data_IF_017758432810
#
_entry.id   IF_017758432810
#
_cell.length_a   1.000
_cell.length_b   1.000
_cell.length_c   1.000
_cell.angle_alpha   90.00
_cell.angle_beta   90.00
_cell.angle_gamma   90.00
#
_symmetry.space_group_name_H-M   'P 1'
#
loop_
_entity.id
_entity.type
_entity.pdbx_description
1 polymer ?
#
# COMPACT_ATOMS: atom_id res chain seq x y z
N UNK A 1 18.10 -17.81 -2.05
CA UNK A 1 17.68 -18.31 -2.72
C UNK A 1 15.80 -18.79 -2.52
N UNK A 2 15.05 -17.98 -1.84
CA UNK A 2 14.00 -18.34 -1.27
C UNK A 2 12.77 -19.27 -1.46
N UNK A 3 12.97 -19.10 -2.98
CA UNK A 3 11.93 -19.55 -4.01
C UNK A 3 12.19 -20.99 -4.27
N UNK A 4 13.71 -21.79 -3.60
CA UNK A 4 13.84 -23.07 -3.85
C UNK A 4 13.10 -24.18 -3.05
N UNK A 5 12.55 -23.94 -1.45
CA UNK A 5 12.15 -24.58 -0.91
C UNK A 5 10.83 -25.78 -2.06
N UNK A 6 11.05 -26.70 -2.03
CA UNK A 6 10.09 -27.62 -3.19
C UNK A 6 9.00 -27.83 -2.50
N UNK A 7 8.69 -27.43 -1.26
CA UNK A 7 7.39 -28.13 -1.11
C UNK A 7 6.46 -26.97 -0.24
N UNK A 8 6.94 -25.68 -0.57
CA UNK A 8 6.03 -24.72 0.37
C UNK A 8 4.78 -24.10 -0.56
N UNK A 9 3.63 -23.93 -0.08
CA UNK A 9 2.52 -23.50 -0.75
C UNK A 9 3.09 -22.23 -1.03
N UNK A 10 1.79 -21.39 -1.94
CA UNK A 10 2.05 -19.79 -2.12
C UNK A 10 1.77 -19.03 -1.29
N UNK A 11 1.31 -19.15 -0.18
CA UNK A 11 0.77 -18.82 0.80
C UNK A 11 2.02 -18.80 1.99
N UNK A 12 2.48 -19.41 1.89
CA UNK A 12 3.58 -20.17 2.67
C UNK A 12 4.81 -19.06 2.38
N UNK A 13 4.56 -19.53 0.71
CA UNK A 13 5.92 -18.43 -0.27
C UNK A 13 5.99 -16.50 -0.06
N UNK A 14 4.58 -16.22 -0.27
CA UNK A 14 3.99 -14.76 0.03
C UNK A 14 4.38 -14.55 1.76
N UNK A 15 4.01 -14.97 2.74
CA UNK A 15 4.65 -15.00 3.61
C UNK A 15 5.98 -15.11 4.05
N UNK A 16 6.79 -15.19 3.67
CA UNK A 16 8.64 -15.38 3.81
C UNK A 16 8.92 -14.03 3.10
N UNK A 17 8.06 -13.77 1.93
CA UNK A 17 8.60 -12.90 0.98
C UNK A 17 8.34 -11.66 1.59
N UNK A 18 7.19 -11.36 2.44
CA UNK A 18 6.59 -10.26 3.22
C UNK A 18 7.54 -10.11 4.43
N UNK A 19 8.20 -11.11 4.81
CA UNK A 19 8.67 -11.10 6.34
C UNK A 19 10.02 -10.59 5.40
N UNK A 20 10.47 -11.06 4.65
CA UNK A 20 11.99 -10.38 4.00
C UNK A 20 12.15 -9.02 3.15
N UNK A 21 10.69 -8.89 2.76
CA UNK A 21 10.86 -7.11 2.45
C UNK A 21 10.38 -6.62 4.19
N UNK A 22 10.04 -6.85 4.78
CA UNK A 22 9.85 -6.01 6.35
C UNK A 22 10.75 -5.65 6.61
N UNK A 23 11.88 -7.00 6.61
CA UNK A 23 13.44 -6.78 7.97
C UNK A 23 14.38 -5.93 6.83
N UNK A 24 14.21 -5.72 5.83
CA UNK A 24 15.25 -5.05 4.63
C UNK A 24 14.68 -3.70 4.83
N UNK A 25 13.05 -3.56 5.18
CA UNK A 25 12.92 -2.23 5.37
C UNK A 25 13.31 -1.11 6.53
N UNK A 26 14.08 0.26 6.49
CA UNK A 26 14.39 0.97 7.40
C UNK A 26 13.19 0.99 8.42
N UNK A 27 13.81 0.96 9.68
CA UNK A 27 12.27 0.85 10.86
C UNK A 27 12.47 2.42 10.75
N UNK A 28 11.73 2.98 11.12
CA UNK A 28 10.98 4.80 11.55
C UNK A 28 11.06 4.77 13.27
N UNK A 29 11.08 5.66 14.13
CA UNK A 29 10.39 5.34 15.51
C UNK A 29 9.09 5.86 15.36
N UNK A 30 8.37 6.01 14.38
CA UNK A 30 6.71 5.84 14.24
C UNK A 30 6.37 4.52 14.26
N UNK A 31 7.39 3.86 13.18
CA UNK A 31 7.12 2.30 13.17
C UNK A 31 7.02 1.40 14.61
N UNK A 32 7.88 1.78 15.31
CA UNK A 32 7.77 1.20 16.84
C UNK A 32 6.67 1.65 17.21
N UNK A 33 5.88 2.71 17.42
CA UNK A 33 4.90 3.17 18.71
C UNK A 33 3.70 3.00 17.73
N UNK A 34 3.10 2.68 16.50
CA UNK A 34 2.29 2.04 15.92
C UNK A 34 2.15 0.66 16.17
N UNK A 35 3.14 -0.04 16.16
CA UNK A 35 3.39 -1.50 16.08
C UNK A 35 3.23 -1.22 18.24
N UNK A 36 3.92 -0.80 18.58
CA UNK A 36 3.15 -1.30 19.91
C UNK A 36 1.58 -0.95 20.82
N UNK A 37 1.25 0.66 20.42
CA UNK A 37 -0.16 0.39 20.05
C UNK A 37 -0.97 -0.64 19.74
N UNK A 38 -0.63 -1.30 18.39
CA UNK A 38 -1.59 -2.35 17.96
C UNK A 38 -1.13 -3.35 18.50
N UNK A 39 -0.31 -3.76 19.63
CA UNK A 39 -0.58 -4.92 20.12
C UNK A 39 -0.84 -4.60 21.39
N UNK A 40 -1.41 -3.52 21.84
CA UNK A 40 -2.08 -3.37 22.77
C UNK A 40 -3.56 -2.98 22.62
N UNK A 41 -4.04 -2.65 21.79
CA UNK A 41 -5.15 -2.59 21.08
C UNK A 41 -5.71 -3.93 20.55
N UNK A 42 -4.90 -4.87 20.19
CA UNK A 42 -5.87 -6.43 19.74
C UNK A 42 -5.47 -6.13 18.10
N UNK A 43 -5.15 -5.24 17.50
CA UNK A 43 -5.35 -4.97 16.00
C UNK A 43 -4.15 -5.60 15.70
N UNK A 44 -4.06 -6.24 14.06
CA UNK A 44 -3.16 -7.03 13.51
C UNK A 44 -1.65 -6.16 13.12
N UNK A 45 -1.34 -7.37 13.69
CA UNK A 45 0.61 -6.86 13.73
C UNK A 45 0.68 -6.41 12.07
N UNK A 46 1.47 -5.05 12.21
CA UNK A 46 2.22 -4.58 10.69
C UNK A 46 3.73 -5.78 10.33
N UNK A 47 4.18 -6.59 11.06
CA UNK A 47 4.93 -7.40 10.65
C UNK A 47 4.28 -8.84 10.45
N UNK A 48 4.13 -9.43 9.17
CA UNK A 48 3.74 -11.00 9.24
C UNK A 48 4.21 -11.99 10.53
N UNK A 49 3.20 -12.65 10.47
CA UNK A 49 3.82 -13.74 12.07
C UNK A 49 4.32 -15.27 11.22
N UNK A 50 5.42 -15.24 11.24
CA UNK A 50 5.60 -16.64 10.38
C UNK A 50 5.28 -18.20 11.52
N UNK A 51 5.00 -18.64 10.93
CA UNK A 51 4.87 -20.03 11.42
C UNK A 51 6.21 -20.31 12.06
N UNK A 52 5.77 -21.28 12.91
CA UNK A 52 7.77 -22.15 13.60
C UNK A 52 8.06 -22.87 12.31
N UNK A 53 7.69 -23.53 11.51
CA UNK A 53 8.45 -24.35 10.25
C UNK A 53 8.65 -23.14 9.10
N UNK A 54 7.84 -22.24 8.97
CA UNK A 54 8.80 -21.07 8.36
C UNK A 54 10.05 -20.44 8.76
N UNK A 55 9.82 -20.08 10.15
CA UNK A 55 11.00 -19.55 10.66
C UNK A 55 12.18 -19.78 10.26
N UNK A 56 11.82 -20.95 10.76
CA UNK A 56 13.14 -22.11 10.90
C UNK A 56 13.70 -22.10 9.51
N UNK A 57 12.77 -22.40 8.24
CA UNK A 57 13.27 -22.02 6.95
C UNK A 57 13.98 -20.67 6.46
N UNK A 58 12.87 -19.74 6.79
CA UNK A 58 13.39 -18.22 6.92
C UNK A 58 15.50 -17.92 7.49
N UNK A 59 15.47 -18.66 8.66
CA UNK A 59 17.08 -18.37 9.11
C UNK A 59 17.70 -19.45 8.75
N UNK A 60 17.46 -20.35 8.07
CA UNK A 60 18.39 -21.26 7.21
C UNK A 60 18.49 -20.28 5.88
N UNK A 61 17.73 -20.25 5.31
CA UNK A 61 18.18 -18.85 4.27
C UNK A 61 18.94 -17.69 4.38
N UNK A 62 18.89 -17.21 5.53
CA UNK A 62 19.36 -16.20 5.82
C UNK A 62 20.74 -16.81 6.05
N UNK A 63 20.89 -18.13 6.94
CA UNK A 63 22.56 -18.72 7.47
C UNK A 63 23.34 -18.74 6.02
N UNK A 64 22.73 -18.94 5.02
CA UNK A 64 23.09 -19.56 3.63
C UNK A 64 23.75 -18.41 3.19
N UNK A 65 23.08 -17.20 2.91
CA UNK A 65 23.53 -15.43 1.95
C UNK A 65 24.83 -15.46 3.30
N UNK A 66 24.49 -15.63 4.33
CA UNK A 66 26.26 -14.89 4.89
C UNK A 66 26.84 -15.95 4.74
N UNK A 67 26.75 -17.03 4.61
CA UNK A 67 28.60 -18.03 3.47
C UNK A 67 28.83 -17.50 2.91
N UNK A 68 27.61 -17.10 1.81
CA UNK A 68 28.44 -16.79 0.71
C UNK A 68 28.98 -14.97 0.58
N UNK A 69 28.89 -14.41 1.80
CA UNK A 69 29.20 -13.12 1.61
C UNK A 69 30.71 -13.11 2.33
N UNK A 70 31.26 -13.98 2.42
CA UNK A 70 32.94 -14.35 3.13
C UNK A 70 33.85 -14.36 2.28
N UNK A 71 33.85 -14.41 1.01
CA UNK A 71 35.20 -14.91 0.06
C UNK A 71 35.84 -13.45 -0.67
N UNK A 72 36.42 -12.89 0.10
CA UNK A 72 37.27 -11.45 -0.69
C UNK A 72 36.99 -10.53 -1.68
N UNK A 73 37.56 -9.82 -1.61
CA UNK A 73 37.22 -8.44 -2.60
C UNK A 73 38.02 -8.36 -3.82
N UNK A 74 37.54 -7.18 -4.58
CA UNK A 74 38.26 -6.75 -5.49
C UNK A 74 37.30 -5.50 -6.52
N UNK A 75 38.64 -4.07 -6.30
CA UNK A 75 37.77 -2.81 -6.46
C UNK A 75 37.41 -2.70 -8.29
N UNK A 76 36.71 -2.36 -9.04
CA UNK A 76 36.94 -0.96 -9.32
C UNK A 76 35.31 -0.39 -9.76
N UNK A 77 35.43 1.25 -10.30
CA UNK A 77 35.08 1.97 -10.93
C UNK A 77 33.20 2.26 -10.66
N UNK A 78 32.93 3.56 -9.83
CA UNK A 78 31.72 4.43 -10.50
C UNK A 78 32.05 4.99 -11.74
N UNK A 79 31.06 4.62 -12.81
CA UNK A 79 30.59 5.50 -13.66
C UNK A 79 29.26 5.52 -14.05
N UNK A 80 28.15 6.01 -13.60
CA UNK A 80 26.89 7.02 -14.63
C UNK A 80 25.92 5.43 -15.37
N UNK A 81 25.31 5.14 -15.13
CA UNK A 81 24.20 4.44 -16.14
C UNK A 81 22.50 5.31 -15.61
N UNK A 82 21.91 6.07 -16.26
CA UNK A 82 20.97 6.71 -16.47
C UNK A 82 20.02 5.56 -16.03
N UNK A 83 18.72 5.21 -15.77
CA UNK A 83 18.34 4.19 -15.76
C UNK A 83 16.79 4.69 -16.21
N UNK A 84 16.60 4.43 -17.76
CA UNK A 84 15.33 3.73 -18.39
C UNK A 84 15.41 2.50 -18.27
N UNK A 85 14.21 2.25 -18.10
CA UNK A 85 13.82 0.86 -17.58
C UNK A 85 13.81 -0.08 -19.51
N UNK A 86 14.64 -1.00 -19.24
CA UNK A 86 15.13 -2.02 -20.42
C UNK A 86 13.88 -2.85 -19.94
N UNK A 87 13.05 -3.24 -21.02
CA UNK A 87 12.04 -4.06 -21.24
C UNK A 87 12.80 -4.98 -21.85
N UNK A 88 13.44 -6.21 -21.42
CA UNK A 88 13.41 -7.22 -21.66
C UNK A 88 12.75 -7.73 -22.51
N UNK A 89 12.99 -7.52 -23.99
CA UNK A 89 12.32 -8.27 -25.15
C UNK A 89 13.59 -9.30 -25.25
N UNK A 90 12.75 -10.34 -25.31
CA UNK A 90 13.03 -11.96 -25.33
C UNK A 90 12.86 -12.40 -26.35
N UNK A 91 13.41 -12.45 -27.53
CA UNK A 91 13.88 -12.03 -28.93
C UNK A 91 12.97 -13.65 -30.02
N UNK A 92 12.06 -13.96 -28.86
CA UNK A 92 10.97 -15.60 -29.48
C UNK A 92 9.62 -14.70 -29.92
N UNK A 93 10.04 -13.87 -31.33
CA UNK A 93 8.78 -13.53 -32.14
C UNK A 93 7.63 -14.17 -32.15
N UNK A 94 7.29 -15.59 -31.84
CA UNK A 94 6.84 -16.77 -32.25
C UNK A 94 5.95 -16.95 -30.96
N UNK A 95 6.32 -16.31 -29.38
CA UNK A 95 5.72 -16.03 -28.49
C UNK A 95 4.99 -15.00 -28.15
N UNK A 96 3.24 -15.26 -27.84
CA UNK A 96 2.75 -14.27 -27.21
C UNK A 96 2.97 -14.00 -25.61
N UNK A 97 3.73 -12.94 -25.38
CA UNK A 97 3.99 -12.43 -23.67
C UNK A 97 2.64 -11.56 -23.65
N UNK A 98 2.14 -11.69 -22.08
CA UNK A 98 1.42 -11.02 -21.44
C UNK A 98 1.58 -10.87 -20.12
N UNK A 99 1.47 -9.06 -19.42
CA UNK A 99 1.70 -8.82 -18.05
C UNK A 99 1.07 -8.01 -17.93
N UNK A 100 1.35 -7.83 -16.78
CA UNK A 100 1.06 -6.27 -16.45
C UNK A 100 2.09 -4.96 -16.29
N UNK A 101 1.54 -3.47 -17.32
CA UNK A 101 1.92 -2.75 -17.68
C UNK A 101 3.02 -2.26 -16.11
N UNK A 102 2.28 -2.67 -14.93
CA UNK A 102 3.10 -1.89 -13.92
C UNK A 102 3.05 -2.98 -12.41
N UNK A 103 3.45 -3.06 -12.08
CA UNK A 103 3.35 -4.19 -10.77
C UNK A 103 2.56 -3.34 -9.35
N UNK A 104 2.67 -1.84 -9.50
CA UNK A 104 1.86 -1.59 -8.56
C UNK A 104 1.24 -0.18 -9.57
N UNK A 105 -0.02 -0.15 -8.48
CA UNK A 105 -0.84 1.04 -8.55
C UNK A 105 -1.71 1.52 -7.74
N UNK A 106 -2.10 2.80 -7.38
CA UNK A 106 -2.24 3.41 -6.11
C UNK A 106 -3.99 4.38 -7.08
N UNK A 107 -5.12 4.27 -6.00
CA UNK A 107 -6.20 5.12 -6.67
C UNK A 107 -6.04 5.44 -5.21
N UNK A 108 -7.43 6.68 -4.83
CA UNK A 108 -8.02 7.80 -4.14
C UNK A 108 -9.36 6.43 -4.22
N UNK A 109 -9.80 6.61 -2.78
CA UNK A 109 -10.57 5.81 -2.38
C UNK A 109 -11.66 6.12 -3.18
N UNK A 110 -12.03 7.71 -3.34
CA UNK A 110 -12.77 8.94 -4.38
C UNK A 110 -13.25 8.37 -5.61
N UNK A 111 -12.01 7.87 -5.72
CA UNK A 111 -12.16 8.02 -7.78
C UNK A 111 -12.66 6.61 -7.83
N UNK A 112 -13.42 5.57 -7.00
CA UNK A 112 -13.87 4.49 -7.15
C UNK A 112 -13.76 3.47 -8.09
N UNK A 113 -12.70 3.55 -9.29
CA UNK A 113 -12.31 2.85 -9.47
C UNK A 113 -10.88 2.71 -10.00
N UNK A 114 -10.06 1.47 -9.83
CA UNK A 114 -8.51 1.73 -10.35
C UNK A 114 -8.73 0.92 -12.10
N UNK A 115 -8.01 1.54 -12.91
CA UNK A 115 -7.64 0.91 -13.85
C UNK A 115 -6.28 0.09 -14.23
N UNK A 116 -5.84 -1.12 -14.37
CA UNK A 116 -4.96 -2.16 -14.76
C UNK A 116 -4.93 -2.23 -16.34
N UNK A 117 -3.64 -1.87 -16.48
CA UNK A 117 -3.33 -2.37 -18.08
C UNK A 117 -2.18 -3.72 -18.26
N UNK A 118 -2.92 -4.37 -18.94
CA UNK A 118 -2.22 -5.60 -19.73
C UNK A 118 -1.30 -5.57 -20.83
N UNK A 119 0.12 -5.95 -20.86
CA UNK A 119 0.31 -5.17 -22.09
C UNK A 119 0.86 -6.26 -22.87
N UNK A 120 0.79 -6.84 -23.91
CA UNK A 120 1.44 -7.66 -24.90
C UNK A 120 2.30 -7.47 -25.97
N UNK A 121 3.29 -8.50 -25.66
CA UNK A 121 4.45 -8.14 -26.81
C UNK A 121 5.29 -9.44 -27.36
N UNK A 122 5.65 -9.85 -28.24
CA UNK A 122 6.20 -11.13 -28.90
C UNK A 122 5.12 -11.02 -30.06
N UNK A 123 4.62 -12.31 -30.64
CA UNK A 123 3.92 -12.50 -31.62
C UNK A 123 2.48 -11.82 -30.85
N UNK A 124 1.89 -11.15 -32.37
CA UNK A 124 0.51 -10.57 -32.07
C UNK A 124 -0.46 -10.95 -33.17
N UNK A 125 -0.32 -11.83 -33.90
CA UNK A 125 -1.54 -12.45 -34.88
C UNK A 125 -2.09 -13.64 -34.14
N UNK A 126 -2.01 -13.82 -33.09
CA UNK A 126 -3.05 -14.54 -32.30
C UNK A 126 -4.29 -14.28 -31.47
N UNK A 127 -5.22 -14.21 -30.89
CA UNK A 127 -5.95 -14.53 -29.77
C UNK A 127 -5.28 -14.70 -28.33
N UNK A 128 -5.39 -13.95 -27.64
CA UNK A 128 -5.05 -14.44 -26.17
C UNK A 128 -6.06 -14.11 -25.16
N UNK A 129 -6.55 -15.47 -24.64
CA UNK A 129 -7.46 -15.12 -22.73
C UNK A 129 -7.00 -15.71 -21.98
N UNK A 130 -7.00 -14.36 -21.46
CA UNK A 130 -6.37 -14.82 -19.95
C UNK A 130 -7.67 -14.62 -19.13
N UNK A 131 -7.20 -14.23 -17.28
CA UNK A 131 -8.28 -14.53 -16.56
C UNK A 131 -7.64 -13.72 -15.78
N UNK A 132 -8.12 -12.38 -15.06
CA UNK A 132 -8.11 -11.68 -14.09
C UNK A 132 -8.66 -12.21 -12.40
N UNK A 133 -8.09 -12.29 -11.38
CA UNK A 133 -9.03 -12.72 -10.53
C UNK A 133 -7.99 -11.94 -9.07
N UNK A 134 -8.83 -10.95 -8.40
CA UNK A 134 -8.55 -10.25 -7.45
C UNK A 134 -8.21 -11.02 -6.13
N UNK A 135 -7.82 -10.43 -5.21
CA UNK A 135 -6.79 -11.51 -4.45
C UNK A 135 -7.05 -10.61 -2.79
N UNK A 136 -8.02 -10.48 -2.14
CA UNK A 136 -7.68 -9.93 -0.64
C UNK A 136 -6.29 -9.71 -0.13
N UNK A 137 -5.77 -8.50 0.34
CA UNK A 137 -4.75 -8.24 1.29
C UNK A 137 -5.11 -7.60 2.16
N UNK A 138 -4.81 -6.37 2.70
CA UNK A 138 -5.48 -5.65 3.96
C UNK A 138 -7.04 -4.82 3.78
N UNK A 139 -7.09 -4.76 2.17
CA UNK A 139 -8.80 -4.64 1.47
C UNK A 139 -9.22 -6.08 1.34
N UNK A 140 -10.58 -6.03 1.83
CA UNK A 140 -11.55 -7.16 1.50
C UNK A 140 -12.57 -7.12 0.49
N UNK A 141 -12.64 -7.64 -0.18
CA UNK A 141 -13.67 -7.62 -1.34
C UNK A 141 -15.52 -7.50 -0.87
N UNK A 142 -15.79 -6.54 -1.12
CA UNK A 142 -17.17 -6.18 -0.49
C UNK A 142 -17.66 -4.92 0.17
N UNK A 143 -16.16 -4.97 0.89
CA UNK A 143 -15.77 -3.42 1.72
C UNK A 143 -15.21 -2.59 1.12
N UNK A 144 -13.87 -2.46 0.70
CA UNK A 144 -12.97 -1.86 -0.15
C UNK A 144 -12.96 -1.82 -1.39
N UNK A 145 -13.22 -3.04 -2.12
CA UNK A 145 -13.72 -3.17 -3.40
C UNK A 145 -14.59 -4.60 -4.23
N UNK A 146 -14.55 -4.25 -5.18
CA UNK A 146 -15.74 -5.38 -5.72
C UNK A 146 -14.62 -6.22 -6.54
N UNK A 147 -14.99 -7.59 -6.25
CA UNK A 147 -14.23 -8.78 -6.53
C UNK A 147 -14.35 -8.79 -7.58
N UNK A 148 -13.15 -9.17 -8.38
CA UNK A 148 -13.01 -9.55 -9.97
C UNK A 148 -12.68 -10.97 -9.97
N UNK A 149 -13.38 -11.85 -10.89
CA UNK A 149 -13.30 -13.12 -11.22
C UNK A 149 -13.45 -13.19 -12.89
N UNK A 150 -12.89 -12.32 -13.99
CA UNK A 150 -13.23 -12.63 -15.44
C UNK A 150 -12.53 -12.86 -16.28
N UNK A 151 -13.15 -13.48 -17.36
CA UNK A 151 -12.14 -13.94 -18.59
C UNK A 151 -12.48 -12.63 -19.21
N UNK A 152 -10.83 -12.36 -19.98
CA UNK A 152 -10.24 -10.89 -20.73
C UNK A 152 -9.70 -11.83 -22.30
N UNK A 153 -10.39 -10.81 -23.15
CA UNK A 153 -9.67 -11.30 -24.93
C UNK A 153 -8.66 -10.48 -25.14
N UNK A 154 -7.54 -10.53 -25.87
CA UNK A 154 -7.09 -9.87 -26.46
C UNK A 154 -7.18 -9.80 -28.13
N UNK A 155 -7.57 -9.04 -29.02
CA UNK A 155 -8.10 -9.52 -30.56
C UNK A 155 -6.47 -9.62 -31.07
N UNK A 156 -6.01 -9.96 -32.13
CA UNK A 156 -4.88 -9.99 -33.00
C UNK A 156 -4.41 -8.61 -33.50
N UNK A 157 -3.56 -8.18 -33.23
CA UNK A 157 -2.71 -6.33 -33.00
C UNK A 157 -2.97 -5.69 -32.04
N UNK A 158 -3.76 -6.04 -30.77
CA UNK A 158 -4.43 -5.77 -29.43
C UNK A 158 -2.70 -5.81 -28.68
N UNK A 159 -2.24 -4.61 -28.78
CA UNK A 159 -0.89 -4.89 -27.54
C UNK A 159 -1.17 -4.31 -26.01
N UNK A 160 -2.25 -3.68 -25.94
CA UNK A 160 -2.93 -3.06 -24.30
C UNK A 160 -4.14 -3.52 -24.40
N UNK A 161 -4.40 -4.05 -23.29
CA UNK A 161 -5.76 -4.26 -22.72
C UNK A 161 -5.63 -3.32 -21.30
N UNK A 162 -6.70 -2.56 -21.50
CA UNK A 162 -7.40 -1.73 -20.04
C UNK A 162 -8.15 -2.21 -19.37
N UNK A 163 -8.30 -2.57 -18.20
CA UNK A 163 -8.97 -3.32 -17.32
C UNK A 163 -9.59 -2.65 -16.69
N UNK A 164 -10.87 -2.27 -15.43
CA UNK A 164 -11.03 -1.00 -14.58
C UNK A 164 -11.58 -2.27 -13.44
N UNK A 165 -11.12 -2.08 -12.45
CA UNK A 165 -11.65 -2.65 -11.57
C UNK A 165 -12.37 -1.63 -9.98
N UNK A 166 -13.94 -2.11 -9.78
CA UNK A 166 -14.37 -1.14 -8.62
C UNK A 166 -14.09 -0.87 -7.86
N UNK A 167 -13.85 -0.05 -6.75
CA UNK A 167 -13.32 0.86 -4.83
C UNK A 167 -14.39 1.04 -4.61
N UNK A 168 -15.02 0.67 -3.83
CA UNK A 168 -16.11 1.18 -2.28
C UNK A 168 -15.61 2.39 -2.36
N UNK A 169 -16.33 3.38 -2.18
CA UNK A 169 -16.04 4.69 -1.61
C UNK A 169 -16.96 4.53 0.19
N UNK A 170 -16.54 5.08 1.03
CA UNK A 170 -17.82 5.07 2.20
C UNK A 170 -16.95 6.18 2.79
N UNK A 171 -17.46 6.78 4.18
CA UNK A 171 -16.69 8.21 4.49
C UNK A 171 -16.33 7.92 6.13
N UNK A 172 -15.89 6.49 6.35
CA UNK A 172 -15.15 5.86 7.43
C UNK A 172 -13.80 6.13 7.14
N UNK A 173 -12.87 6.70 8.49
CA UNK A 173 -11.92 6.61 8.47
C UNK A 173 -10.64 5.33 8.36
N UNK A 174 -9.94 5.25 7.45
CA UNK A 174 -9.32 3.85 7.72
C UNK A 174 -8.18 3.99 6.78
N UNK A 175 -6.75 3.25 7.67
CA UNK A 175 -5.49 3.51 7.07
C UNK A 175 -5.45 2.81 5.17
N UNK A 176 -4.55 3.43 4.58
CA UNK A 176 -4.37 2.63 3.19
C UNK A 176 -3.91 1.62 2.88
N UNK A 177 -5.07 0.77 2.74
CA UNK A 177 -5.01 -0.61 2.38
C UNK A 177 -4.92 -1.16 0.73
N UNK A 178 -4.62 -2.46 1.14
CA UNK A 178 -4.11 -3.06 -0.50
C UNK A 178 -4.97 -4.33 -0.37
N UNK A 179 -4.69 -4.63 -1.97
CA UNK A 179 -5.61 -6.23 -2.74
C UNK A 179 -4.62 -6.43 -3.93
N UNK A 180 -4.48 -7.44 -4.01
CA UNK A 180 -3.59 -8.02 -5.06
C UNK A 180 -4.65 -8.65 -6.47
N UNK A 181 -3.97 -8.29 -7.81
CA UNK A 181 -4.89 -8.19 -9.02
C UNK A 181 -3.89 -9.97 -9.63
N UNK A 182 -4.37 -11.04 -10.19
CA UNK A 182 -3.45 -11.84 -10.16
C UNK A 182 -3.78 -12.24 -11.85
N UNK A 183 -2.97 -12.08 -13.24
CA UNK A 183 -3.01 -12.71 -14.21
C UNK A 183 -2.84 -14.28 -14.62
N UNK A 184 -3.66 -14.84 -15.24
CA UNK A 184 -3.71 -15.98 -15.60
C UNK A 184 -4.14 -15.88 -17.13
N UNK A 185 -3.87 -17.50 -17.62
CA UNK A 185 -4.14 -17.74 -18.85
C UNK A 185 -5.19 -18.72 -18.38
N UNK A 186 -6.14 -18.33 -19.48
CA UNK A 186 -7.76 -19.26 -19.20
C UNK A 186 -7.57 -20.28 -19.94
N UNK A 187 -6.75 -20.92 -20.89
CA UNK A 187 -6.12 -22.31 -21.18
C UNK A 187 -4.91 -22.62 -21.22
N UNK A 188 -4.23 -23.21 -20.57
CA UNK A 188 -2.62 -23.49 -20.12
C UNK A 188 -2.34 -24.59 -21.26
N UNK A 189 -3.40 -25.32 -22.46
CA UNK A 189 -2.59 -26.09 -22.85
C UNK A 189 -1.97 -25.08 -24.35
N UNK A 190 -2.45 -24.09 -24.43
CA UNK A 190 -1.66 -22.68 -25.21
C UNK A 190 -0.70 -22.63 -25.36
N UNK A 191 0.76 -23.45 -26.31
CA UNK A 191 1.58 -23.79 -25.86
C UNK A 191 2.63 -22.29 -26.71
N UNK A 192 1.50 -21.29 -27.54
CA UNK A 192 2.33 -20.19 -28.23
C UNK A 192 1.89 -19.20 -27.20
N UNK A 193 1.45 -18.82 -26.40
CA UNK A 193 1.23 -18.36 -25.25
C UNK A 193 2.13 -18.15 -23.52
N UNK A 194 2.48 -17.34 -23.37
CA UNK A 194 2.92 -17.16 -22.16
C UNK A 194 2.94 -16.41 -21.20
N UNK A 195 3.34 -15.83 -20.21
CA UNK A 195 3.17 -14.88 -19.16
C UNK A 195 4.25 -14.40 -18.92
N UNK A 196 4.16 -13.43 -18.74
CA UNK A 196 5.81 -12.47 -18.63
C UNK A 196 5.95 -12.55 -16.88
N UNK A 197 6.52 -11.66 -16.87
CA UNK A 197 7.63 -11.44 -15.59
C UNK A 197 6.30 -10.62 -14.20
N UNK A 198 5.31 -9.63 -14.90
CA UNK A 198 4.08 -8.73 -13.85
C UNK A 198 3.31 -9.61 -14.04
N UNK A 199 2.71 -10.97 -13.25
CA UNK A 199 1.65 -11.71 -13.25
C UNK A 199 1.11 -11.37 -11.88
N UNK A 200 1.32 -10.92 -11.63
CA UNK A 200 0.45 -10.26 -9.90
C UNK A 200 0.98 -8.36 -9.54
N UNK A 201 0.24 -7.95 -9.53
CA UNK A 201 -0.29 -6.23 -9.63
C UNK A 201 -0.89 -6.28 -7.74
N UNK A 202 -0.24 -5.46 -7.58
CA UNK A 202 -0.54 -4.91 -5.88
C UNK A 202 -1.47 -3.62 -6.25
N UNK A 203 -2.46 -3.31 -5.42
CA UNK A 203 -3.29 -2.24 -5.77
C UNK A 203 -3.30 -1.77 -4.49
N UNK A 204 -3.23 -0.24 -4.22
CA UNK A 204 -3.15 0.35 -2.97
C UNK A 204 -4.61 1.30 -3.49
N UNK A 205 -5.76 1.25 -2.52
CA UNK A 205 -6.21 2.10 -1.89
C UNK A 205 -5.79 3.21 -0.77
N UNK A 206 -6.25 4.53 -1.44
CA UNK A 206 -5.26 5.50 -0.52
C UNK A 206 -7.07 6.14 0.26
N UNK A 207 -6.88 5.76 0.91
CA UNK A 207 -8.18 6.85 1.97
C UNK A 207 -7.96 8.27 1.86
N UNK A 208 -9.18 9.11 1.22
CA UNK A 208 -9.35 10.33 1.53
C UNK A 208 -10.11 10.95 2.91
N UNK A 209 -10.56 9.99 3.58
CA UNK A 209 -11.39 10.15 4.93
C UNK A 209 -10.71 10.69 6.19
N UNK A 210 -9.80 11.20 6.22
CA UNK A 210 -8.47 11.91 7.18
C UNK A 210 -9.84 12.76 7.96
N UNK A 211 -10.11 12.42 9.55
CA UNK A 211 -11.11 13.13 9.81
C UNK A 211 -9.91 14.48 10.69
N UNK A 212 -8.91 14.65 10.28
CA UNK A 212 -8.12 15.53 10.96
C UNK A 212 -7.93 15.83 12.38
N UNK A 213 -6.43 16.32 12.82
CA UNK A 213 -6.63 16.86 13.98
C UNK A 213 -7.20 18.13 14.76
N UNK A 214 -6.76 18.35 15.64
CA UNK A 214 -7.43 20.11 16.18
C UNK A 214 -6.71 20.67 17.36
N UNK A 215 -6.28 21.99 16.67
CA UNK A 215 -4.90 22.34 17.59
C UNK A 215 -5.43 23.94 17.50
N UNK A 216 -5.03 24.57 18.71
CA UNK A 216 -4.61 25.70 18.36
C UNK A 216 -3.59 26.25 17.13
N UNK A 217 -3.95 27.44 16.78
CA UNK A 217 -2.73 28.08 15.92
C UNK A 217 -1.76 28.48 16.49
N UNK A 218 -2.00 28.89 17.76
CA UNK A 218 -0.90 29.27 18.61
C UNK A 218 -0.94 28.85 20.20
N UNK A 219 0.06 28.79 20.51
CA UNK A 219 0.33 27.91 22.21
C UNK A 219 -0.21 29.33 23.08
N UNK A 220 0.38 30.86 22.43
CA UNK A 220 -0.13 32.00 23.42
C UNK A 220 -0.26 32.68 22.54
N UNK A 221 -1.37 33.37 23.32
CA UNK A 221 -1.94 34.59 22.23
C UNK A 221 -1.92 35.61 23.38
N UNK A 222 -1.22 36.74 23.20
CA UNK A 222 -0.86 38.26 23.97
C UNK A 222 -2.46 38.96 23.25
N UNK A 223 -2.66 39.25 24.52
CA UNK A 223 -3.66 40.39 24.10
C UNK A 223 -4.05 41.59 25.16
N UNK A 224 -4.05 42.76 24.46
CA UNK A 224 -4.29 43.89 25.58
C UNK A 224 -5.75 43.72 26.34
N UNK A 225 -5.86 44.30 27.34
CA UNK A 225 -6.39 44.30 28.33
C UNK A 225 -7.92 44.95 27.50
N UNK A 226 -7.31 45.83 26.77
CA UNK A 226 -8.52 47.18 25.94
C UNK A 226 -9.14 46.55 24.88
N UNK A 227 -9.00 45.42 24.48
CA UNK A 227 -9.30 44.68 22.75
C UNK A 227 -10.37 43.99 23.06
N UNK A 228 -11.39 43.92 24.40
CA UNK A 228 -12.38 43.60 24.59
C UNK A 228 -12.69 42.23 24.37
N UNK A 229 -12.77 41.39 22.83
CA UNK A 229 -12.73 40.35 22.83
C UNK A 229 -11.50 39.88 22.47
N UNK A 230 -10.90 38.81 22.91
CA UNK A 230 -9.77 38.00 22.58
C UNK A 230 -10.21 36.72 21.47
N UNK A 231 -10.09 36.86 20.19
CA UNK A 231 -10.24 35.84 19.46
C UNK A 231 -8.67 34.92 19.80
N UNK A 232 -9.40 33.46 20.12
CA UNK A 232 -8.32 32.18 20.12
C UNK A 232 -8.79 30.82 19.10
N UNK A 233 -7.67 30.83 17.86
CA UNK A 233 -8.38 30.03 16.78
C UNK A 233 -7.85 29.12 17.08
N UNK A 234 -8.98 27.95 16.67
CA UNK A 234 -8.62 26.41 16.61
C UNK A 234 -8.75 26.26 15.06
N UNK A 235 -7.52 25.75 14.86
CA UNK A 235 -7.17 24.95 13.37
C UNK A 235 -7.32 23.60 13.46
N UNK A 236 -8.40 23.16 12.31
CA UNK A 236 -8.36 21.62 11.84
C UNK A 236 -7.15 21.43 11.00
N UNK A 237 -5.93 20.47 11.17
CA UNK A 237 -4.97 20.07 10.22
C UNK A 237 -5.11 18.90 9.89
N UNK A 238 -3.80 18.07 8.70
CA UNK A 238 -4.25 16.67 8.80
C UNK A 238 -5.41 16.46 8.27
N UNK A 239 -6.07 16.89 7.87
CA UNK A 239 -8.14 16.45 7.13
C UNK A 239 -8.64 17.18 7.52
N UNK A 240 -10.30 17.13 6.88
CA UNK A 240 -11.39 17.64 6.88
C UNK A 240 -12.75 16.83 7.39
N UNK A 241 -12.39 15.61 6.87
CA UNK A 241 -14.10 14.94 6.81
C UNK A 241 -14.51 14.42 7.84
N UNK A 242 -15.97 14.66 7.91
CA UNK A 242 -16.92 14.38 8.97
C UNK A 242 -16.86 15.51 9.72
N UNK A 243 -17.60 15.36 10.81
CA UNK A 243 -18.59 16.47 11.93
C UNK A 243 -17.37 15.89 12.74
N UNK A 244 -16.69 17.13 13.53
CA UNK A 244 -16.01 16.82 14.71
C UNK A 244 -16.66 18.11 15.88
N UNK A 245 -17.04 17.45 17.16
CA UNK A 245 -17.13 17.87 18.51
C UNK A 245 -15.95 18.77 19.19
N UNK A 246 -15.64 19.52 19.49
CA UNK A 246 -15.02 19.98 20.25
C UNK A 246 -14.98 20.71 21.47
N UNK A 247 -15.00 20.01 22.59
CA UNK A 247 -14.99 20.77 24.07
C UNK A 247 -13.62 21.76 24.05
N UNK A 248 -13.89 23.10 24.63
CA UNK A 248 -13.32 24.13 25.58
C UNK A 248 -13.68 24.26 26.74
N UNK A 249 -13.29 25.07 27.92
CA UNK A 249 -13.32 25.66 28.66
C UNK A 249 -12.34 26.33 29.28
N UNK A 250 -12.19 27.24 29.57
CA UNK A 250 -11.22 28.56 30.28
C UNK A 250 -10.45 27.87 32.09
N UNK A 251 -9.64 27.89 32.15
CA UNK A 251 -8.75 27.83 33.05
C UNK A 251 -8.37 29.31 33.83
N UNK A 252 -8.38 29.13 35.23
CA UNK A 252 -7.25 30.47 35.78
C UNK A 252 -6.30 29.85 36.05
N UNK A 253 -5.33 30.67 35.58
CA UNK A 253 -4.05 30.75 36.37
C UNK A 253 -3.85 32.11 37.02
N UNK A 254 -2.64 33.19 36.48
CA UNK A 254 -2.39 34.32 37.36
C UNK A 254 -3.84 35.09 36.75
N UNK A 255 -4.62 35.15 36.05
CA UNK A 255 -5.97 35.99 35.63
C UNK A 255 -7.18 34.97 36.12
N UNK A 256 -8.03 35.56 36.37
CA UNK A 256 -8.98 34.87 37.66
C UNK A 256 -10.29 35.31 36.74
N UNK A 257 -11.27 34.43 36.56
CA UNK A 257 -12.86 34.56 35.69
C UNK A 257 -13.48 35.08 36.67
N UNK A 258 -14.19 35.75 36.07
CA UNK A 258 -15.28 36.95 36.69
C UNK A 258 -14.64 38.65 37.06
N UNK A 259 -12.75 38.67 37.20
CA UNK A 259 -12.20 39.85 37.46
C UNK A 259 -11.45 40.21 36.49
N UNK A 260 -10.91 39.30 35.72
CA UNK A 260 -9.71 39.69 34.37
C UNK A 260 -10.68 39.23 33.20
N UNK A 261 -11.31 38.24 33.15
CA UNK A 261 -11.91 37.52 32.03
C UNK A 261 -13.38 37.57 32.28
N UNK A 262 -13.67 37.15 31.25
CA UNK A 262 -15.27 36.34 31.72
C UNK A 262 -15.10 34.52 31.12
N UNK A 263 -15.22 33.74 32.15
CA UNK A 263 -15.37 32.15 31.88
C UNK A 263 -16.24 31.57 30.44
N UNK A 264 -15.37 31.17 29.90
CA UNK A 264 -16.07 30.36 28.90
C UNK A 264 -15.97 28.70 28.56
N UNK A 265 -17.12 28.51 28.38
CA UNK A 265 -17.15 26.64 28.46
C UNK A 265 -18.43 26.39 27.45
N UNK A 266 -18.08 25.12 26.74
CA UNK A 266 -19.49 24.51 26.33
C UNK A 266 -19.58 23.42 26.60
N UNK A 267 -20.59 22.62 26.96
CA UNK A 267 -21.29 21.56 26.99
C UNK A 267 -22.39 21.09 25.85
N UNK A 268 -21.87 20.12 24.80
CA UNK A 268 -22.69 19.95 23.85
C UNK A 268 -22.19 18.26 23.94
#
# INVERSE_FOLDING_TARGET
DLGQAKDLSLEEKAQLFAAKLSENMPRSRMQYRIQGVRMLTGSKSLFPHLSGRLQEIYQQAVKQQLLDETVSPDHENENQREVSPRINIDNDQKIATIEFASSNYAVLEREQRVTVDVVRYGATDSVVRFRLDTIDGTATAGEDYIKLSEEFKMEPGELEKKITINVIDDNQWEPDETFFVKLSLADEAETHIKLGTKTIALITIINDDEPGDIEFEEVITLVKESVGNAEIKVVRVNGADGRVTVHYRTEDIDATGKKDYERKSNNC
#
